data_IF_271906460000
#
_entry.id   IF_271906460000
#
_cell.length_a   1.000
_cell.length_b   1.000
_cell.length_c   1.000
_cell.angle_alpha   90.00
_cell.angle_beta   90.00
_cell.angle_gamma   90.00
#
_symmetry.space_group_name_H-M   'P 1'
#
loop_
_entity.id
_entity.type
_entity.pdbx_description
1 polymer ?
#
# COMPACT_ATOMS: atom_id res chain seq x y z
N UNK A 1 31.73 5.88 -30.87
CA UNK A 1 30.83 4.87 -30.52
C UNK A 1 30.26 4.84 -29.40
N UNK A 2 28.82 5.02 -29.22
CA UNK A 2 27.79 5.11 -28.22
C UNK A 2 27.50 4.01 -28.09
N UNK A 3 27.37 2.79 -26.82
CA UNK A 3 27.08 1.78 -26.49
C UNK A 3 25.31 2.20 -25.90
N UNK A 4 24.82 1.77 -26.75
CA UNK A 4 23.14 1.88 -26.63
C UNK A 4 23.42 0.60 -25.29
N UNK A 5 22.76 0.96 -24.39
CA UNK A 5 22.23 -0.21 -23.22
C UNK A 5 20.83 -0.21 -23.90
N UNK A 6 20.91 -1.56 -24.44
CA UNK A 6 19.53 -2.12 -24.68
C UNK A 6 19.25 -2.61 -23.67
N UNK A 7 18.18 -1.97 -23.10
CA UNK A 7 17.41 -2.85 -21.95
C UNK A 7 16.72 -3.87 -22.34
N UNK A 8 16.76 -5.36 -22.12
CA UNK A 8 16.66 -6.34 -22.44
C UNK A 8 14.90 -6.64 -22.11
N UNK A 9 14.44 -7.13 -23.18
CA UNK A 9 13.18 -7.45 -23.54
C UNK A 9 12.04 -7.49 -22.34
N UNK A 10 12.74 -8.34 -21.75
CA UNK A 10 12.15 -9.44 -20.18
C UNK A 10 12.18 -7.95 -19.11
N UNK A 11 12.84 -6.99 -18.94
CA UNK A 11 12.72 -5.78 -18.43
C UNK A 11 11.82 -4.72 -18.73
N UNK A 12 11.82 -4.49 -20.03
CA UNK A 12 10.44 -3.59 -20.22
C UNK A 12 9.13 -4.47 -20.26
N UNK A 13 9.13 -5.38 -20.66
CA UNK A 13 8.08 -6.21 -19.90
C UNK A 13 7.63 -6.20 -18.95
N UNK A 14 7.88 -6.82 -18.14
CA UNK A 14 8.28 -6.35 -16.48
C UNK A 14 7.70 -5.12 -16.13
N UNK A 15 8.23 -3.97 -16.59
CA UNK A 15 7.80 -2.85 -16.45
C UNK A 15 6.60 -2.62 -16.36
N UNK A 16 6.42 -3.15 -18.04
CA UNK A 16 4.91 -2.42 -18.46
C UNK A 16 3.92 -3.13 -17.74
N UNK A 17 3.91 -4.53 -17.21
CA UNK A 17 3.22 -5.55 -16.34
C UNK A 17 3.09 -4.76 -14.75
N UNK A 18 3.89 -4.44 -14.78
CA UNK A 18 4.08 -3.59 -12.90
C UNK A 18 3.18 -2.38 -13.39
N UNK A 19 3.36 -1.16 -14.38
CA UNK A 19 2.60 -0.06 -14.62
C UNK A 19 0.71 -0.45 -14.57
N UNK A 20 0.38 -1.84 -15.11
CA UNK A 20 -1.39 -1.83 -15.25
C UNK A 20 -1.75 -2.33 -13.97
N UNK A 21 -0.42 -3.15 -13.60
CA UNK A 21 -1.22 -3.38 -11.79
C UNK A 21 -1.30 -2.62 -10.60
N UNK A 22 -0.01 -1.49 -11.28
CA UNK A 22 -0.23 -0.35 -10.30
C UNK A 22 -1.65 0.46 -10.66
N UNK A 23 -1.74 1.07 -11.99
CA UNK A 23 -3.19 1.41 -12.15
C UNK A 23 -4.63 1.05 -11.52
N UNK A 24 -4.58 -0.78 -12.01
CA UNK A 24 -5.31 -1.72 -11.09
C UNK A 24 -5.72 -1.64 -9.89
N UNK A 25 -4.91 -1.50 -9.39
CA UNK A 25 -4.68 -0.92 -7.77
C UNK A 25 -5.27 0.28 -7.52
N UNK A 26 -5.44 1.58 -8.07
CA UNK A 26 -5.18 2.45 -8.22
C UNK A 26 -6.98 2.36 -8.61
N UNK A 27 -7.59 1.85 -9.49
CA UNK A 27 -9.26 1.81 -9.86
C UNK A 27 -9.77 1.16 -8.55
N UNK A 28 -9.36 0.24 -8.09
CA UNK A 28 -9.55 -0.85 -6.74
C UNK A 28 -9.91 0.19 -5.65
N UNK A 29 -9.21 1.30 -5.27
CA UNK A 29 -8.94 2.04 -4.35
C UNK A 29 -10.37 3.49 -5.08
N UNK A 30 -10.27 4.21 -6.15
CA UNK A 30 -10.89 4.81 -6.46
C UNK A 30 -12.17 4.50 -6.19
N UNK A 31 -12.62 3.08 -6.65
CA UNK A 31 -13.81 2.60 -6.76
C UNK A 31 -13.90 2.16 -5.31
N UNK A 32 -13.80 2.48 -4.73
CA UNK A 32 -14.02 1.14 -3.25
C UNK A 32 -14.60 0.05 -3.13
N UNK A 33 -14.74 -0.92 -4.32
CA UNK A 33 -15.66 -1.95 -4.81
C UNK A 33 -14.70 -2.58 -3.86
N UNK A 34 -15.70 -3.39 -3.19
CA UNK A 34 -14.90 -5.05 -2.75
C UNK A 34 -13.58 -4.71 -1.21
N UNK A 35 -13.85 -3.43 -1.05
CA UNK A 35 -13.43 -3.26 0.59
C UNK A 35 -13.87 -4.29 1.45
N UNK A 36 -13.05 -4.07 2.21
CA UNK A 36 -13.40 -5.51 3.76
C UNK A 36 -12.74 -4.68 4.83
N UNK A 37 -12.15 -3.20 4.84
CA UNK A 37 -11.94 -2.33 6.11
C UNK A 37 -12.27 -1.00 5.99
N UNK A 38 -12.91 -0.50 7.43
CA UNK A 38 -13.74 0.48 7.50
C UNK A 38 -12.66 1.44 8.36
N UNK A 39 -11.63 2.47 7.91
CA UNK A 39 -10.75 3.36 9.56
C UNK A 39 -11.10 4.44 9.16
N UNK A 40 -11.60 4.78 10.84
CA UNK A 40 -11.74 5.70 11.43
C UNK A 40 -10.74 6.69 11.65
N UNK A 41 -10.60 7.84 11.14
CA UNK A 41 -9.02 8.67 11.48
C UNK A 41 -9.57 10.37 12.16
N UNK A 42 -8.58 10.62 12.60
CA UNK A 42 -9.48 11.85 13.44
C UNK A 42 -9.75 11.75 15.06
N UNK A 43 -10.30 12.93 15.49
CA UNK A 43 -11.68 13.38 16.43
C UNK A 43 -12.54 14.10 16.15
N UNK A 44 -13.64 13.59 16.59
CA UNK A 44 -14.74 14.66 16.49
C UNK A 44 -14.40 16.27 16.61
N UNK A 45 -15.00 16.88 15.46
CA UNK A 45 -15.90 17.22 14.70
C UNK A 45 -15.13 16.70 13.62
N UNK A 46 -14.11 16.24 13.52
CA UNK A 46 -13.02 16.42 11.89
C UNK A 46 -13.06 14.80 11.52
N UNK A 47 -13.67 13.91 12.41
CA UNK A 47 -13.80 12.61 11.97
C UNK A 47 -13.91 12.32 10.67
N UNK A 48 -13.05 11.48 10.21
CA UNK A 48 -13.70 10.79 8.31
C UNK A 48 -13.45 9.37 8.85
N UNK A 49 -14.12 8.49 7.79
CA UNK A 49 -14.28 7.10 7.64
C UNK A 49 -13.54 7.18 6.31
N UNK A 50 -12.68 6.42 6.53
CA UNK A 50 -11.65 5.65 5.14
C UNK A 50 -12.33 4.15 4.86
N UNK A 51 -12.81 3.82 3.45
CA UNK A 51 -13.17 2.22 3.15
C UNK A 51 -11.94 1.75 2.75
N UNK A 52 -11.14 0.85 2.72
CA UNK A 52 -10.06 0.13 1.83
C UNK A 52 -9.72 -1.23 2.04
N UNK A 53 -9.08 -2.18 1.29
CA UNK A 53 -8.78 -2.99 1.20
C UNK A 53 -7.43 -3.63 2.38
N UNK A 54 -7.71 -4.69 3.24
CA UNK A 54 -7.14 -5.10 3.96
C UNK A 54 -6.19 -6.12 3.49
N UNK A 55 -6.02 -6.78 2.22
CA UNK A 55 -5.08 -7.77 1.50
C UNK A 55 -4.18 -6.30 0.74
N UNK A 56 -4.23 -5.35 0.98
CA UNK A 56 -3.05 -4.11 0.11
C UNK A 56 -2.48 -4.30 1.33
N UNK A 57 -2.60 -3.59 2.75
CA UNK A 57 -1.80 -3.42 3.40
C UNK A 57 -0.95 -4.64 3.94
N UNK A 58 -2.28 -5.76 4.27
CA UNK A 58 -1.64 -7.20 4.95
C UNK A 58 -0.32 -7.44 4.04
N UNK A 59 -0.50 -6.91 2.85
CA UNK A 59 1.10 -7.67 1.91
C UNK A 59 1.92 -6.87 1.71
N UNK A 60 2.04 -5.38 2.75
CA UNK A 60 2.95 -4.39 2.23
C UNK A 60 3.59 -3.83 3.66
N UNK A 61 3.26 -4.63 4.37
CA UNK A 61 3.09 -4.30 6.41
C UNK A 61 2.54 -5.17 7.10
N UNK A 62 4.05 -5.83 7.45
CA UNK A 62 3.63 -7.47 8.80
C UNK A 62 3.09 -6.51 9.92
N UNK A 63 3.06 -5.08 10.23
CA UNK A 63 2.67 -4.19 11.44
C UNK A 63 0.84 -4.84 11.06
N UNK A 64 0.43 -4.62 9.82
CA UNK A 64 -0.97 -4.20 9.42
C UNK A 64 -1.32 -5.53 9.49
N UNK A 65 -0.60 -6.75 8.88
CA UNK A 65 -1.08 -7.71 8.99
C UNK A 65 -1.46 -8.77 10.25
N UNK A 66 -0.48 -8.26 11.21
CA UNK A 66 -0.22 -8.77 12.70
C UNK A 66 -1.86 -7.97 13.33
N UNK A 67 -2.28 -6.88 12.97
CA UNK A 67 -2.82 -6.42 13.47
C UNK A 67 -4.25 -6.50 12.82
N UNK A 68 -4.74 -7.04 11.92
CA UNK A 68 -5.51 -7.37 10.81
C UNK A 68 -5.99 -8.50 10.94
N UNK A 69 -5.10 -9.61 11.14
CA UNK A 69 -4.97 -11.16 11.37
C UNK A 69 -5.14 -11.48 13.02
N UNK A 70 -5.20 -10.76 13.87
CA UNK A 70 -5.01 -10.96 15.20
C UNK A 70 -6.30 -10.82 15.76
N UNK A 71 -7.13 -10.93 16.68
CA UNK A 71 -8.09 -10.56 17.39
C UNK A 71 -8.45 -8.84 17.67
N UNK A 72 -7.78 -8.07 17.39
CA UNK A 72 -7.34 -6.89 17.76
C UNK A 72 -8.46 -5.71 16.62
N UNK A 73 -8.45 -6.30 15.29
CA UNK A 73 -9.67 -6.10 14.34
C UNK A 73 -10.56 -6.56 14.58
N UNK A 74 -11.33 -5.28 15.27
CA UNK A 74 -13.22 -5.62 15.57
C UNK A 74 -13.83 -6.18 14.36
N UNK A 75 -14.45 -6.86 14.42
CA UNK A 75 -15.15 -7.35 12.53
C UNK A 75 -16.77 -6.46 13.49
N UNK A 76 -17.27 -5.80 12.45
CA UNK A 76 -18.10 -5.25 12.11
C UNK A 76 -19.32 -5.46 11.28
N UNK A 77 -20.21 -6.06 11.08
CA UNK A 77 -21.42 -6.28 10.08
C UNK A 77 -20.08 -6.92 8.60
N UNK A 78 -18.72 -7.76 9.17
CA UNK A 78 -17.91 -8.44 7.96
C UNK A 78 -17.05 -7.84 7.80
N UNK A 79 -17.25 -6.77 8.15
CA UNK A 79 -15.94 -5.53 7.92
C UNK A 79 -14.95 -5.37 8.74
N UNK A 80 -13.54 -5.32 9.00
CA UNK A 80 -12.13 -4.59 9.48
C UNK A 80 -12.71 -3.30 10.48
N UNK A 81 -12.76 -2.82 11.28
CA UNK A 81 -12.81 -1.86 11.55
C UNK A 81 -11.70 -1.11 12.64
N UNK A 82 -11.17 -0.02 11.93
CA UNK A 82 -10.09 0.50 13.23
C UNK A 82 -10.08 1.99 13.00
N UNK A 83 -9.44 2.11 14.13
CA UNK A 83 -9.82 3.60 14.88
C UNK A 83 -8.18 4.29 15.01
N UNK A 84 -8.19 5.24 14.61
CA UNK A 84 -6.65 6.01 14.51
C UNK A 84 -7.44 7.67 14.70
N UNK A 85 -7.55 7.91 15.82
CA UNK A 85 -8.02 9.28 16.55
C UNK A 85 -6.92 10.32 16.14
N UNK A 86 -5.39 9.55 16.34
CA UNK A 86 -4.36 11.02 16.63
C UNK A 86 -4.09 11.13 14.69
N UNK A 87 -4.72 10.36 14.24
CA UNK A 87 -3.94 10.77 12.70
C UNK A 87 -5.22 11.89 11.84
N UNK A 88 -4.50 12.62 10.99
CA UNK A 88 -5.56 13.54 10.36
C UNK A 88 -5.71 12.11 8.88
N UNK A 89 -6.99 12.64 8.71
CA UNK A 89 -7.74 12.27 7.37
C UNK A 89 -6.60 12.44 6.08
N UNK A 90 -5.90 13.30 5.79
CA UNK A 90 -4.88 13.88 5.04
C UNK A 90 -4.31 13.00 5.04
N UNK A 91 -3.29 13.07 6.10
CA UNK A 91 -1.91 11.94 6.81
C UNK A 91 -2.23 10.18 6.09
N UNK A 92 -3.25 10.09 6.17
CA UNK A 92 -3.41 8.95 6.09
C UNK A 92 -3.87 8.64 4.82
N UNK A 93 -4.97 8.86 4.08
CA UNK A 93 -4.75 9.40 2.23
C UNK A 93 -3.65 9.26 1.95
N UNK A 94 -2.96 9.96 2.35
CA UNK A 94 -1.34 10.21 1.50
C UNK A 94 -0.76 8.51 2.03
N UNK A 95 -0.79 8.41 3.07
CA UNK A 95 -0.28 6.75 3.46
C UNK A 95 -0.87 5.47 2.99
N UNK A 96 -2.36 5.82 2.01
CA UNK A 96 -2.63 5.00 1.60
C UNK A 96 -1.99 4.86 0.32
N UNK A 97 -2.32 5.65 -0.41
CA UNK A 97 -1.57 6.42 -2.08
C UNK A 97 -0.20 5.47 -1.95
N UNK A 98 0.70 6.40 -1.00
CA UNK A 98 1.47 5.50 -1.32
C UNK A 98 1.80 4.11 -1.02
N UNK A 99 1.45 3.41 -0.26
CA UNK A 99 1.44 1.74 -0.50
C UNK A 99 1.10 1.03 -1.40
N UNK A 100 -0.02 1.96 -2.24
CA UNK A 100 -0.11 1.16 -3.65
C UNK A 100 1.15 1.71 -4.75
N UNK A 101 1.40 3.03 -4.57
CA UNK A 101 2.61 3.93 -5.63
C UNK A 101 3.63 3.10 -5.08
N UNK A 102 4.31 2.92 -3.99
CA UNK A 102 5.44 1.97 -3.44
C UNK A 102 5.65 0.59 -4.44
N UNK A 103 4.89 0.14 -5.13
CA UNK A 103 5.39 -0.83 -6.05
C UNK A 103 5.87 -0.54 -7.07
N UNK A 104 6.53 0.51 -7.52
CA UNK A 104 7.57 1.28 -8.65
C UNK A 104 8.43 1.30 -7.94
N UNK A 105 8.79 1.69 -6.40
CA UNK A 105 10.19 2.22 -6.30
C UNK A 105 11.03 0.55 -5.34
N UNK A 106 10.87 0.01 -4.65
CA UNK A 106 11.05 -0.92 -4.21
C UNK A 106 11.63 -1.98 -5.11
N UNK A 107 11.06 -2.28 -6.55
CA UNK A 107 11.90 -2.89 -6.98
C UNK A 107 13.54 -2.95 -8.02
N UNK A 108 13.26 -1.30 -8.15
CA UNK A 108 14.16 -0.90 -8.88
C UNK A 108 15.72 -1.02 -7.89
N UNK A 109 15.49 -0.88 -6.54
CA UNK A 109 16.74 -0.97 -5.83
C UNK A 109 16.80 -1.96 -5.44
N UNK A 110 16.89 -3.41 -5.68
CA UNK A 110 17.18 -4.68 -5.75
C UNK A 110 17.86 -5.35 -6.65
N UNK A 111 18.07 -4.64 -7.66
CA UNK A 111 18.82 -5.04 -8.99
C UNK A 111 20.40 -4.19 -8.84
N UNK A 112 20.40 -3.08 -7.99
CA UNK A 112 21.57 -2.29 -8.10
C UNK A 112 22.65 -2.21 -6.23
N UNK A 113 22.13 -2.97 -5.66
CA UNK A 113 23.35 -2.75 -4.74
C UNK A 113 23.09 -4.21 -4.09
N UNK A 114 24.32 -5.21 -3.95
CA UNK A 114 24.96 -5.83 -3.59
C UNK A 114 25.44 -5.00 -1.83
N UNK A 115 25.29 -5.41 -0.53
CA UNK A 115 25.58 -4.57 0.40
C UNK A 115 24.92 -3.70 0.98
N UNK A 116 23.77 -3.48 1.89
CA UNK A 116 23.63 -2.64 3.37
C UNK A 116 22.83 -3.50 3.86
N UNK A 117 23.33 -3.96 5.15
CA UNK A 117 23.72 -4.47 6.81
C UNK A 117 21.91 -3.82 7.01
N UNK A 118 20.99 -4.37 7.91
CA UNK A 118 20.18 -4.19 9.05
C UNK A 118 20.11 -2.57 9.67
N UNK A 119 18.53 -1.99 9.84
CA UNK A 119 17.61 -2.04 10.64
C UNK A 119 17.56 -0.78 11.58
N UNK A 120 16.58 -0.32 11.28
CA UNK A 120 16.10 0.65 12.49
C UNK A 120 16.57 0.96 13.64
N UNK A 121 17.62 1.97 14.39
CA UNK A 121 17.71 2.48 15.10
C UNK A 121 16.90 3.81 15.29
#
# INVERSE_FOLDING_TARGET
MVEIISEDLDTILAQTHLNDLVEDFKKLHETKEYHDTIISVGEEPSAEKISAHSVIFCTRSSCFHSVLSDKWAERKDGYFVLSKPNISALTFKLSLNFCIVEMWICKTKKVNNLGASSCYG
#
